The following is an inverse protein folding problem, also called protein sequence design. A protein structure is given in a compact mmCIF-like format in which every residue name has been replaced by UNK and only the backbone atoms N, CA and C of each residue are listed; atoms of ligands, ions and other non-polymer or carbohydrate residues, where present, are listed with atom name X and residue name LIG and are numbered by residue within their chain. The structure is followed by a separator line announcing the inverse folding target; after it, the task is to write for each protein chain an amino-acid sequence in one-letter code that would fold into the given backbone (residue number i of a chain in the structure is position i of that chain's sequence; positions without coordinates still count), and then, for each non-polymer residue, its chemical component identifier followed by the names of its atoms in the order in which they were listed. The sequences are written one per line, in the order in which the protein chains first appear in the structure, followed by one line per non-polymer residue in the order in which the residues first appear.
data_IF_397977102371
#
_entry.id   IF_397977102371
#
_cell.length_a   1.000
_cell.length_b   1.000
_cell.length_c   1.000
_cell.angle_alpha   90.00
_cell.angle_beta   90.00
_cell.angle_gamma   90.00
#
_symmetry.space_group_name_H-M   'P 1'
#
loop_
_entity.id
_entity.type
_entity.pdbx_description
1 polymer ?
#
# COMPACT_ATOMS: atom_id res chain seq x y z
N UNK A 1 -6.15 -25.43 -5.66
CA UNK A 1 -4.76 -25.13 -6.41
C UNK A 1 -4.18 -23.89 -7.38
N UNK A 2 -4.82 -24.63 -8.66
CA UNK A 2 -4.87 -22.84 -9.55
C UNK A 2 -5.06 -21.78 -9.55
N UNK A 3 -6.18 -21.90 -8.61
CA UNK A 3 -6.88 -20.61 -8.28
C UNK A 3 -5.71 -19.69 -7.38
N UNK A 4 -5.34 -20.41 -6.41
CA UNK A 4 -5.02 -19.69 -5.35
C UNK A 4 -3.42 -18.91 -5.59
N UNK A 5 -2.91 -19.83 -6.82
CA UNK A 5 -1.72 -19.76 -7.17
C UNK A 5 -1.87 -18.42 -8.58
N UNK A 6 -3.28 -17.70 -9.24
CA UNK A 6 -3.03 -17.12 -9.78
C UNK A 6 -3.65 -15.04 -8.77
N UNK A 7 -4.13 -15.82 -7.74
CA UNK A 7 -4.31 -14.77 -6.81
C UNK A 7 -3.19 -14.40 -6.19
N UNK A 8 -2.09 -15.33 -5.41
CA UNK A 8 -1.22 -14.46 -5.37
C UNK A 8 -0.15 -13.95 -5.88
N UNK A 9 0.10 -14.39 -7.28
CA UNK A 9 0.62 -13.57 -8.73
C UNK A 9 0.36 -12.75 -8.58
N UNK A 10 -1.61 -11.98 -8.76
CA UNK A 10 -1.86 -10.84 -9.16
C UNK A 10 -1.79 -9.88 -7.71
N UNK A 11 -1.32 -10.25 -7.03
CA UNK A 11 -1.74 -9.53 -5.49
C UNK A 11 -0.64 -9.04 -4.90
N UNK A 12 0.58 -10.19 -5.57
CA UNK A 12 2.04 -10.12 -4.78
C UNK A 12 3.22 -9.66 -5.79
N UNK A 13 3.10 -8.20 -6.14
CA UNK A 13 4.34 -7.84 -7.15
C UNK A 13 5.45 -8.28 -6.46
N UNK A 14 6.42 -9.11 -7.19
CA UNK A 14 8.25 -9.07 -6.61
C UNK A 14 8.78 -8.03 -6.55
N UNK A 15 8.76 -6.68 -6.91
CA UNK A 15 9.84 -5.41 -6.93
C UNK A 15 9.22 -4.79 -6.08
N UNK A 16 7.58 -4.95 -5.36
CA UNK A 16 7.36 -4.27 -4.05
C UNK A 16 7.43 -5.13 -2.70
N UNK A 17 8.01 -6.87 -3.19
CA UNK A 17 7.80 -8.00 -1.74
C UNK A 17 9.87 -7.33 -1.56
N UNK A 18 10.25 -7.25 -2.63
CA UNK A 18 12.05 -7.10 -2.58
C UNK A 18 12.24 -5.66 -1.94
N UNK A 19 11.21 -4.77 -2.37
CA UNK A 19 11.53 -3.50 -1.61
C UNK A 19 10.88 -3.95 0.25
N UNK A 20 10.06 -4.81 0.16
CA UNK A 20 9.93 -4.76 1.35
C UNK A 20 10.78 -5.46 2.42
N UNK A 21 12.05 -5.81 1.60
CA UNK A 21 12.70 -6.50 2.25
C UNK A 21 14.30 -6.01 2.04
N UNK A 22 13.89 -4.34 2.00
CA UNK A 22 15.36 -3.22 2.07
C UNK A 22 15.51 -3.65 0.49
N UNK A 23 15.79 -4.63 -0.51
CA UNK A 23 16.27 -4.30 -1.85
C UNK A 23 15.81 -3.09 -2.48
N UNK A 24 17.50 -2.55 -2.43
CA UNK A 24 17.53 -1.39 -3.52
C UNK A 24 18.45 -1.45 -4.73
N UNK A 25 17.58 -1.00 -6.01
CA UNK A 25 17.50 -0.78 -6.72
C UNK A 25 17.55 0.28 -7.92
N UNK A 26 18.19 0.75 -8.71
CA UNK A 26 18.07 1.92 -9.95
C UNK A 26 17.34 1.15 -11.44
N UNK A 27 16.18 2.28 -11.91
CA UNK A 27 15.61 1.99 -13.06
C UNK A 27 17.27 1.87 -14.13
N UNK A 28 17.00 1.18 -15.14
CA UNK A 28 17.67 0.38 -16.33
C UNK A 28 17.57 1.70 -17.54
N UNK A 29 16.32 2.20 -17.31
CA UNK A 29 16.28 3.24 -18.73
C UNK A 29 15.49 2.08 -19.26
N UNK A 30 15.57 0.91 -19.60
CA UNK A 30 14.63 0.26 -20.12
C UNK A 30 13.24 -0.16 -19.97
N UNK A 31 12.15 0.71 -20.54
CA UNK A 31 10.63 0.44 -19.80
C UNK A 31 10.52 -0.13 -18.10
N UNK A 32 10.15 -0.69 -17.94
CA UNK A 32 9.80 -1.44 -16.57
C UNK A 32 10.85 -1.93 -15.92
N UNK A 33 12.54 -2.37 -16.22
CA UNK A 33 12.94 -2.86 -15.79
C UNK A 33 14.01 -2.17 -14.60
N UNK A 34 14.41 -3.07 -13.53
CA UNK A 34 15.19 -2.53 -12.32
C UNK A 34 16.43 -3.40 -12.17
N UNK A 35 17.31 -2.98 -11.56
CA UNK A 35 19.01 -3.33 -11.29
C UNK A 35 19.30 -2.93 -10.07
N UNK A 36 19.88 -4.25 -9.43
CA UNK A 36 20.82 -4.13 -8.09
C UNK A 36 21.63 -5.19 -7.71
N UNK A 37 21.70 -5.22 -6.51
CA UNK A 37 22.49 -6.34 -5.90
C UNK A 37 21.90 -8.06 -6.31
N UNK A 38 21.93 -8.97 -6.18
CA UNK A 38 21.31 -10.13 -5.84
C UNK A 38 20.96 -10.39 -4.82
N UNK A 39 20.09 -10.39 -4.22
CA UNK A 39 19.64 -11.35 -3.07
C UNK A 39 19.99 -13.03 -2.55
N UNK A 40 20.47 -13.52 -3.56
CA UNK A 40 20.59 -14.86 -3.47
C UNK A 40 21.91 -15.32 -3.82
N UNK A 41 22.81 -14.72 -4.14
CA UNK A 41 24.05 -14.34 -3.67
C UNK A 41 25.23 -13.51 -3.62
N UNK A 42 26.32 -13.45 -2.92
CA UNK A 42 27.17 -12.16 -2.96
C UNK A 42 27.79 -11.26 -3.89
N UNK A 43 27.45 -10.43 -4.27
CA UNK A 43 28.20 -9.80 -5.31
C UNK A 43 28.45 -8.74 -4.95
N UNK A 44 29.32 -7.98 -5.95
CA UNK A 44 30.10 -6.37 -5.45
C UNK A 44 29.17 -5.64 -6.74
N UNK A 45 28.90 -6.09 -7.51
CA UNK A 45 28.34 -5.42 -8.99
C UNK A 45 27.19 -5.87 -9.60
N UNK A 46 25.85 -5.03 -9.43
CA UNK A 46 24.63 -5.21 -10.04
C UNK A 46 24.32 -6.33 -11.03
N UNK A 47 23.63 -7.25 -10.26
CA UNK A 47 23.70 -8.30 -11.89
C UNK A 47 22.38 -8.91 -11.52
N UNK A 48 21.51 -8.32 -10.75
CA UNK A 48 20.10 -9.07 -10.68
C UNK A 48 18.89 -8.02 -10.93
N UNK A 49 17.97 -8.54 -12.13
CA UNK A 49 17.40 -7.56 -13.05
C UNK A 49 15.64 -7.98 -12.53
N UNK A 50 15.21 -6.93 -12.55
CA UNK A 50 13.41 -7.14 -12.28
C UNK A 50 12.88 -6.15 -13.40
N UNK A 51 11.93 -7.08 -13.99
CA UNK A 51 10.92 -6.61 -14.71
C UNK A 51 9.60 -6.65 -13.94
N UNK A 52 9.24 -5.10 -13.87
CA UNK A 52 7.73 -5.24 -13.12
C UNK A 52 6.68 -5.05 -13.58
N UNK A 53 6.79 -4.88 -14.73
CA UNK A 53 5.89 -5.14 -16.11
C UNK A 53 5.05 -7.00 -16.09
N UNK A 54 6.14 -8.02 -16.49
CA UNK A 54 6.43 -9.07 -16.60
C UNK A 54 6.08 -9.65 -15.17
N UNK A 55 6.65 -9.19 -13.92
CA UNK A 55 6.80 -9.60 -12.52
C UNK A 55 7.61 -10.95 -12.12
N UNK A 56 8.83 -10.93 -12.80
CA UNK A 56 9.88 -11.46 -12.99
C UNK A 56 11.20 -11.30 -13.16
N UNK A 57 12.07 -11.82 -12.33
CA UNK A 57 13.62 -11.71 -12.32
C UNK A 57 14.57 -12.78 -12.50
N UNK A 58 15.69 -12.16 -13.51
CA UNK A 58 16.93 -13.09 -13.71
C UNK A 58 17.91 -12.48 -13.32
N UNK A 59 19.15 -13.33 -12.76
CA UNK A 59 20.23 -12.74 -12.05
C UNK A 59 21.55 -13.17 -13.13
N UNK A 60 22.42 -12.20 -14.08
CA UNK A 60 23.26 -12.70 -14.37
C UNK A 60 24.70 -13.10 -13.71
N UNK A 61 24.32 -12.79 -12.36
CA UNK A 61 25.46 -13.55 -11.88
C UNK A 61 25.57 -15.16 -11.24
N UNK A 62 24.41 -14.97 -10.72
CA UNK A 62 24.22 -16.64 -10.19
C UNK A 62 23.10 -17.80 -10.78
N UNK A 63 22.80 -16.67 -12.62
CA UNK A 63 21.79 -17.56 -13.50
C UNK A 63 20.53 -18.04 -13.14
N UNK A 64 20.40 -17.64 -12.20
CA UNK A 64 18.64 -18.18 -11.52
C UNK A 64 18.17 -17.24 -11.94
N UNK A 65 16.71 -17.14 -12.03
CA UNK A 65 15.43 -16.45 -12.79
C UNK A 65 13.85 -17.06 -12.26
N UNK A 66 12.98 -16.24 -12.45
CA UNK A 66 11.76 -16.76 -11.91
C UNK A 66 10.39 -15.42 -11.77
N UNK A 67 9.73 -15.91 -11.17
CA UNK A 67 8.60 -15.35 -10.43
C UNK A 67 8.58 -15.30 -8.87
N UNK A 68 7.84 -14.59 -8.66
CA UNK A 68 8.12 -14.30 -6.96
C UNK A 68 7.84 -15.68 -6.48
N UNK A 69 7.47 -17.09 -6.24
CA UNK A 69 7.27 -17.77 -5.87
C UNK A 69 8.80 -18.82 -6.27
N UNK A 70 8.90 -18.47 -7.38
CA UNK A 70 10.76 -19.16 -7.52
C UNK A 70 11.48 -18.43 -6.70
N UNK A 71 11.59 -17.48 -6.30
CA UNK A 71 12.63 -16.45 -5.72
C UNK A 71 12.58 -16.81 -4.15
N UNK A 72 11.40 -16.64 -3.74
CA UNK A 72 10.79 -17.21 -2.16
C UNK A 72 11.32 -18.35 -2.28
N UNK A 73 11.18 -20.04 -2.74
CA UNK A 73 12.08 -20.97 -3.17
C UNK A 73 13.35 -21.13 -2.60
N UNK A 74 14.07 -20.17 -3.77
CA UNK A 74 15.27 -19.57 -3.58
C UNK A 74 16.34 -19.39 -2.21
N UNK A 75 15.54 -18.08 -1.86
CA UNK A 75 15.30 -16.79 -1.20
C UNK A 75 15.80 -17.85 0.68
N UNK A 76 14.33 -18.26 0.73
CA UNK A 76 13.83 -19.31 1.78
C UNK A 76 14.27 -20.14 1.81
N UNK A 77 14.99 -21.19 1.04
CA UNK A 77 15.17 -22.90 1.26
C UNK A 77 13.93 -23.15 0.71
N UNK A 78 12.85 -22.79 0.49
CA UNK A 78 11.80 -23.79 0.37
C UNK A 78 10.92 -24.40 -0.61
N UNK A 79 10.13 -25.41 -0.27
CA UNK A 79 9.37 -25.94 -1.71
C UNK A 79 8.39 -25.37 -1.74
N UNK A 80 8.29 -25.58 -3.13
CA UNK A 80 7.38 -25.04 -3.69
C UNK A 80 5.50 -24.55 -3.04
N UNK A 81 4.93 -25.76 -2.40
CA UNK A 81 4.05 -25.41 -1.59
C UNK A 81 4.66 -24.63 -0.34
N UNK A 82 5.50 -25.01 0.48
CA UNK A 82 6.05 -24.18 1.78
C UNK A 82 6.45 -22.43 1.03
N UNK A 83 6.44 -22.50 -0.04
CA UNK A 83 6.50 -21.07 -0.67
C UNK A 83 5.44 -20.12 -0.80
N UNK A 84 4.03 -20.97 -1.17
CA UNK A 84 3.06 -20.44 -1.71
C UNK A 84 2.22 -20.32 0.10
N UNK A 85 2.43 -20.85 1.09
CA UNK A 85 1.63 -20.78 2.22
C UNK A 85 2.43 -19.63 3.10
N UNK A 86 3.72 -19.17 2.79
CA UNK A 86 4.77 -18.54 3.36
C UNK A 86 3.89 -17.00 2.59
N UNK A 87 4.06 -17.11 1.28
CA UNK A 87 3.71 -15.62 0.65
C UNK A 87 2.17 -15.88 1.28
N UNK A 88 1.20 -16.40 1.09
CA UNK A 88 -0.37 -16.41 1.86
C UNK A 88 0.00 -15.53 3.10
N UNK A 89 0.91 -16.11 4.20
CA UNK A 89 0.99 -15.60 5.71
C UNK A 89 1.34 -14.22 5.35
N UNK A 90 2.42 -14.42 4.45
CA UNK A 90 2.98 -12.53 4.05
C UNK A 90 1.92 -11.62 3.29
N UNK A 91 1.18 -12.21 2.78
CA UNK A 91 0.02 -11.21 2.38
C UNK A 91 -0.80 -10.91 3.41
N UNK A 92 -0.69 -9.61 3.69
CA UNK A 92 -1.50 -8.61 4.77
C UNK A 92 -3.16 -8.83 4.04
N UNK A 93 -4.34 -8.13 4.99
CA UNK A 93 -5.32 -8.75 4.61
C UNK A 93 -5.53 -7.67 3.03
N UNK A 94 -6.23 -8.47 2.46
CA UNK A 94 -6.25 -8.27 1.12
C UNK A 94 -7.43 -7.53 0.79
N UNK A 95 -8.76 -7.78 1.37
CA UNK A 95 -9.75 -7.20 1.65
C UNK A 95 -9.54 -5.41 1.69
N UNK A 96 -10.19 -4.74 0.60
CA UNK A 96 -10.29 -3.07 0.49
C UNK A 96 -11.06 -2.69 1.74
N UNK A 97 -12.38 -3.18 1.88
CA UNK A 97 -13.10 -2.52 3.20
C UNK A 97 -11.80 -2.59 4.30
N UNK A 98 -11.02 -3.52 4.54
CA UNK A 98 -10.15 -3.91 6.01
C UNK A 98 -9.42 -2.80 6.07
N UNK A 99 -8.71 -2.68 5.03
CA UNK A 99 -7.59 -1.60 4.46
C UNK A 99 -8.22 -0.12 4.83
N UNK A 100 -9.41 0.33 4.19
CA UNK A 100 -10.05 1.50 4.45
C UNK A 100 -10.39 2.34 5.47
N UNK A 101 -11.16 0.29 6.72
CA UNK A 101 -11.07 0.98 7.92
C UNK A 101 -10.18 1.38 8.68
N UNK A 102 -8.91 0.50 8.26
CA UNK A 102 -7.21 1.03 9.05
C UNK A 102 -7.08 2.85 8.72
N UNK A 103 -7.22 3.12 7.46
CA UNK A 103 -6.81 4.27 6.93
C UNK A 103 -7.74 5.35 7.39
N UNK A 104 -9.08 4.86 8.17
CA UNK A 104 -9.86 5.85 8.52
C UNK A 104 -9.90 5.64 9.85
N UNK A 105 -9.38 4.89 11.03
CA UNK A 105 -8.97 4.62 12.33
C UNK A 105 -7.96 5.56 12.40
N UNK A 106 -6.41 5.35 11.17
CA UNK A 106 -5.37 6.57 11.49
C UNK A 106 -6.43 7.61 11.39
N UNK A 107 -6.65 8.17 10.45
CA UNK A 107 -7.28 9.62 10.12
C UNK A 107 -8.09 9.95 11.32
N UNK A 108 -8.66 9.16 12.00
CA UNK A 108 -9.54 9.59 13.49
C UNK A 108 -8.00 9.70 14.08
N UNK A 109 -7.48 9.27 14.59
CA UNK A 109 -6.55 9.78 15.44
C UNK A 109 -5.43 11.24 14.81
N UNK A 110 -5.57 11.31 13.68
CA UNK A 110 -4.58 12.28 13.20
C UNK A 110 -5.80 13.60 13.76
N UNK A 111 -6.92 13.67 13.61
CA UNK A 111 -7.80 14.87 14.01
C UNK A 111 -7.38 15.70 15.39
N UNK A 112 -6.76 14.36 16.35
CA UNK A 112 -6.86 14.78 17.56
C UNK A 112 -5.73 15.86 17.92
N UNK A 113 -4.12 15.57 16.62
CA UNK A 113 -3.36 15.94 16.39
C UNK A 113 -3.39 17.25 15.89
N UNK A 114 -4.36 17.88 15.40
CA UNK A 114 -4.37 18.84 14.78
C UNK A 114 -5.52 19.88 15.06
N UNK A 115 -5.11 20.65 15.40
CA UNK A 115 -6.08 21.84 16.10
C UNK A 115 -7.23 22.58 15.19
N UNK A 116 -6.11 23.08 14.38
CA UNK A 116 -7.03 23.47 13.03
C UNK A 116 -7.97 22.97 12.44
N UNK A 117 -7.91 21.11 12.14
CA UNK A 117 -9.01 20.50 11.43
C UNK A 117 -9.81 20.42 12.58
N UNK A 118 -9.82 20.52 13.60
CA UNK A 118 -11.24 20.65 14.88
C UNK A 118 -11.65 21.76 14.68
N UNK A 119 -10.99 23.30 14.37
CA UNK A 119 -11.81 24.69 14.36
C UNK A 119 -12.35 24.64 13.05
N UNK A 120 -11.89 23.74 12.41
CA UNK A 120 -12.49 23.53 10.67
C UNK A 120 -14.17 23.36 10.73
N UNK A 121 -14.21 21.88 11.75
CA UNK A 121 -15.40 21.47 12.00
C UNK A 121 -16.40 21.99 12.63
N UNK A 122 -15.64 22.86 13.66
CA UNK A 122 -16.58 23.33 15.09
C UNK A 122 -16.98 24.72 14.08
N UNK A 123 -16.74 25.70 13.66
CA UNK A 123 -16.51 26.68 12.68
C UNK A 123 -18.05 26.10 11.72
N UNK A 124 -18.12 24.84 11.32
CA UNK A 124 -18.83 24.12 10.33
C UNK A 124 -20.45 23.61 11.20
N UNK A 125 -20.15 23.56 12.79
CA UNK A 125 -21.43 23.10 13.30
C UNK A 125 -21.11 21.98 13.52
N UNK A 126 -19.78 21.04 13.68
CA UNK A 126 -19.80 20.08 14.29
C UNK A 126 -18.68 20.50 15.13
N UNK A 127 -19.41 20.22 16.20
CA UNK A 127 -18.68 20.63 17.89
C UNK A 127 -18.71 19.76 18.69
N UNK A 128 -19.73 18.27 18.51
CA UNK A 128 -20.18 17.12 19.52
C UNK A 128 -19.17 16.38 19.44
N UNK A 129 -17.56 16.07 19.80
CA UNK A 129 -16.63 14.85 19.75
C UNK A 129 -17.61 13.72 19.83
N UNK A 130 -18.43 13.35 20.76
CA UNK A 130 -19.46 11.96 20.41
C UNK A 130 -19.51 12.09 19.16
N UNK A 131 -20.16 12.71 18.40
CA UNK A 131 -20.86 12.56 17.09
C UNK A 131 -19.61 12.84 16.13
N UNK A 132 -18.73 13.35 16.18
CA UNK A 132 -17.26 13.16 15.35
C UNK A 132 -16.61 11.66 15.80
N UNK A 133 -16.66 11.33 17.24
CA UNK A 133 -16.50 9.66 16.73
C UNK A 133 -17.25 8.51 16.32
N UNK A 134 -18.67 9.18 16.50
CA UNK A 134 -19.53 8.15 16.35
C UNK A 134 -19.43 7.82 14.20
N UNK A 135 -19.23 9.53 14.31
CA UNK A 135 -19.30 9.57 12.79
C UNK A 135 -18.11 9.03 11.74
N UNK A 136 -17.24 8.67 12.53
CA UNK A 136 -15.30 8.31 11.98
C UNK A 136 -14.67 9.18 11.29
N UNK A 137 -15.14 10.57 11.75
CA UNK A 137 -14.25 11.75 10.89
C UNK A 137 -12.78 11.76 11.21
N UNK A 138 -12.12 11.69 10.31
CA UNK A 138 -10.64 12.21 10.55
C UNK A 138 -9.94 12.94 9.50
N UNK A 139 -8.62 13.27 10.43
CA UNK A 139 -7.99 14.46 9.36
C UNK A 139 -7.08 13.67 8.50
N UNK A 140 -6.70 13.86 7.30
CA UNK A 140 -5.88 13.32 6.78
C UNK A 140 -4.72 14.94 6.74
N UNK A 141 -3.20 14.54 7.14
CA UNK A 141 -2.10 15.59 7.29
C UNK A 141 -1.49 15.70 5.56
N UNK A 142 -1.49 14.51 5.32
CA UNK A 142 -0.98 13.76 4.21
C UNK A 142 0.45 13.31 4.37
N UNK A 143 1.34 12.81 3.75
CA UNK A 143 2.78 12.50 3.61
C UNK A 143 3.24 11.14 4.83
N UNK A 144 1.61 10.68 6.01
CA UNK A 144 2.05 9.43 6.49
C UNK A 144 1.39 8.25 6.67
N UNK A 145 -0.05 8.38 5.70
CA UNK A 145 -0.32 6.68 5.32
C UNK A 145 0.33 6.01 5.36
N UNK A 146 0.74 6.60 4.09
CA UNK A 146 1.25 5.54 3.93
C UNK A 146 2.49 4.58 3.99
N UNK A 147 3.33 5.26 4.98
CA UNK A 147 4.16 4.57 5.73
C UNK A 147 3.49 3.60 7.08
N UNK A 148 2.73 4.73 7.34
CA UNK A 148 1.85 3.66 8.92
C UNK A 148 1.55 2.55 8.09
N UNK A 149 0.69 2.50 7.07
CA UNK A 149 0.00 1.11 6.51
C UNK A 149 0.72 -0.16 5.79
N UNK A 150 2.02 0.71 5.16
CA UNK A 150 3.21 0.12 4.59
C UNK A 150 3.80 -0.87 6.50
N UNK A 151 3.99 -0.77 7.48
CA UNK A 151 4.19 -0.82 8.21
C UNK A 151 3.59 -1.54 9.49
N UNK A 152 2.19 -1.60 8.48
CA UNK A 152 1.22 -2.53 9.29
C UNK A 152 1.18 -3.73 8.13
N UNK A 153 2.18 -3.73 6.88
CA UNK A 153 1.80 -4.90 6.05
C UNK A 153 1.47 -4.96 4.60
N UNK A 154 0.55 -3.81 4.91
CA UNK A 154 -0.40 -3.77 3.52
C UNK A 154 0.75 -3.35 2.39
N UNK A 155 -0.07 -4.22 1.22
CA UNK A 155 1.06 -3.76 -0.33
C UNK A 155 0.46 -2.34 -0.64
N UNK A 156 1.96 -1.98 -1.02
CA UNK A 156 1.52 -0.59 -1.51
C UNK A 156 0.51 -0.75 -3.29
N UNK A 157 0.66 -1.93 -3.66
CA UNK A 157 -0.60 -2.05 -4.74
C UNK A 157 -1.61 -2.22 -4.19
N UNK A 158 -2.25 -2.95 -2.71
CA UNK A 158 -3.68 -2.45 -2.68
C UNK A 158 -3.76 -1.21 -1.95
N UNK A 159 -3.17 -0.41 -1.46
CA UNK A 159 -3.26 1.29 -1.09
C UNK A 159 -3.69 1.98 -2.38
N UNK A 160 -2.96 1.52 -3.69
CA UNK A 160 -2.98 1.92 -4.82
C UNK A 160 -4.34 1.55 -5.90
N UNK A 161 -4.78 0.31 -5.32
CA UNK A 161 -6.10 0.00 -5.99
C UNK A 161 -6.64 0.49 -5.21
N UNK A 162 -7.01 0.00 -3.98
CA UNK A 162 -7.79 1.54 -3.23
C UNK A 162 -8.05 2.96 -2.83
N UNK A 163 -7.23 3.04 -3.67
CA UNK A 163 -6.74 5.22 -4.13
C UNK A 163 -6.50 5.50 -3.18
N UNK A 164 -5.68 4.88 -1.85
CA UNK A 164 -4.88 5.58 -0.91
C UNK A 164 -3.88 6.26 -1.33
N UNK A 165 -2.90 5.85 -2.12
CA UNK A 165 -2.14 6.12 -2.90
C UNK A 165 -2.17 6.25 -4.02
N UNK A 166 -1.68 7.63 -4.69
CA UNK A 166 -1.61 8.03 -5.86
C UNK A 166 -0.56 6.97 -6.92
N UNK A 167 -1.11 7.26 -8.41
CA UNK A 167 0.49 6.58 -9.23
C UNK A 167 1.66 7.11 -8.67
N UNK A 168 1.82 8.28 -8.22
CA UNK A 168 3.12 8.90 -7.83
C UNK A 168 3.44 8.40 -6.74
N UNK A 169 2.96 7.26 -5.88
CA UNK A 169 3.21 7.15 -4.58
C UNK A 169 2.79 7.90 -3.70
N UNK A 170 2.52 9.25 -3.82
CA UNK A 170 1.70 9.63 -2.62
C UNK A 170 0.68 9.72 -1.86
N UNK A 171 0.03 10.24 -0.46
CA UNK A 171 -1.53 9.99 -0.23
C UNK A 171 -2.02 10.58 -0.85
N UNK A 172 -3.18 10.23 -1.12
CA UNK A 172 -3.99 10.78 -2.04
C UNK A 172 -5.39 12.04 -1.49
N UNK A 173 -4.93 11.48 -0.04
CA UNK A 173 -5.87 12.70 0.80
C UNK A 173 -5.00 13.12 1.40
N UNK A 174 -5.00 15.18 1.36
CA UNK A 174 -3.79 15.76 1.94
C UNK A 174 -4.91 16.92 2.56
N UNK A 175 -4.38 17.32 3.50
CA UNK A 175 -5.09 18.49 4.32
C UNK A 175 -6.42 18.40 3.89
N UNK A 176 -7.04 17.33 4.77
CA UNK A 176 -8.57 17.23 3.96
C UNK A 176 -9.04 16.53 5.63
N UNK A 177 -10.42 17.15 5.91
CA UNK A 177 -11.42 16.27 6.82
C UNK A 177 -11.78 15.16 5.95
N UNK A 178 -12.01 14.00 6.39
CA UNK A 178 -12.32 12.86 5.77
C UNK A 178 -13.17 12.16 6.46
N UNK A 179 -14.30 12.00 5.65
CA UNK A 179 -15.66 11.31 6.01
C UNK A 179 -15.23 9.59 5.21
N UNK A 180 -15.59 8.71 6.22
CA UNK A 180 -16.39 7.69 5.98
C UNK A 180 -17.26 7.19 5.06
N UNK A 181 -17.06 6.40 3.91
CA UNK A 181 -18.48 5.70 2.71
C UNK A 181 -18.85 5.09 3.57
N UNK A 182 -19.79 4.13 4.18
CA UNK A 182 -20.47 2.53 4.45
C UNK A 182 -21.19 2.14 3.68
N UNK A 183 -21.55 1.13 3.40
CA UNK A 183 -22.55 0.13 3.09
C UNK A 183 -22.09 -0.92 3.90
N UNK A 184 -23.37 -1.39 4.10
CA UNK A 184 -23.81 -2.50 4.95
C UNK A 184 -22.45 -2.65 6.57
N UNK A 185 -22.27 -2.00 6.85
CA UNK A 185 -21.68 -1.59 7.86
C UNK A 185 -19.85 -1.58 7.90
N UNK A 186 -19.48 -1.92 6.99
CA UNK A 186 -17.95 -1.82 5.78
C UNK A 186 -17.89 -0.31 4.93
N UNK A 187 -16.53 0.46 5.59
CA UNK A 187 -16.18 1.12 4.53
C UNK A 187 -15.72 1.31 3.26
N UNK A 188 -16.64 1.12 2.49
CA UNK A 188 -16.31 1.40 1.08
C UNK A 188 -15.66 2.85 0.47
N UNK A 189 -15.47 3.63 0.53
CA UNK A 189 -15.15 4.51 0.42
C UNK A 189 -14.52 5.65 1.67
N UNK A 190 -13.68 6.88 0.72
CA UNK A 190 -13.48 7.92 2.13
C UNK A 190 -13.25 8.86 1.36
N UNK A 191 -14.40 9.85 1.85
CA UNK A 191 -14.73 11.34 1.28
C UNK A 191 -13.82 12.58 1.81
N UNK A 192 -13.10 13.49 1.11
CA UNK A 192 -12.26 14.10 1.46
C UNK A 192 -12.74 15.44 1.57
N UNK A 193 -12.45 16.46 2.57
CA UNK A 193 -13.09 17.60 2.04
C UNK A 193 -11.67 18.60 2.37
N UNK A 194 -11.57 19.19 1.45
CA UNK A 194 -10.33 20.56 1.77
C UNK A 194 -10.47 21.40 2.90
N UNK A 195 -9.67 21.54 4.11
CA UNK A 195 -9.78 22.87 5.16
C UNK A 195 -9.18 23.99 4.76
N UNK A 196 -8.59 24.05 2.81
CA UNK A 196 -8.07 25.17 2.60
C UNK A 196 -9.54 25.71 1.22
N UNK A 197 -8.95 26.40 0.39
CA UNK A 197 -9.91 27.26 -0.83
C UNK A 197 -9.70 26.04 -2.03
N UNK A 198 -8.82 25.47 -2.12
CA UNK A 198 -8.59 24.67 -3.49
C UNK A 198 -9.42 23.22 -3.72
N UNK A 199 -10.11 23.05 -4.27
CA UNK A 199 -10.22 21.65 -4.71
C UNK A 199 -11.64 21.35 -3.40
N UNK A 200 -12.34 22.02 -3.24
CA UNK A 200 -13.36 21.53 -2.12
C UNK A 200 -13.29 19.79 -1.64
N UNK A 201 -13.96 19.10 -2.49
CA UNK A 201 -14.26 17.50 -2.58
C UNK A 201 -13.64 16.57 -3.22
N UNK A 202 -13.02 15.50 -2.65
CA UNK A 202 -12.29 14.47 -3.31
C UNK A 202 -12.54 12.84 -2.63
N UNK A 203 -13.39 11.85 -3.92
CA UNK A 203 -13.41 10.82 -3.53
C UNK A 203 -12.12 9.65 -3.69
N UNK A 204 -12.08 8.66 -2.62
CA UNK A 204 -11.05 7.79 -3.67
C UNK A 204 -11.52 7.38 -4.71
N UNK A 205 -10.83 7.44 -5.76
CA UNK A 205 -11.10 6.48 -7.19
C UNK A 205 -10.98 4.96 -6.79
N UNK A 206 -12.45 4.17 -8.03
CA UNK A 206 -12.33 3.07 -7.68
C UNK A 206 -13.89 2.61 -6.56
N UNK A 207 -14.73 3.60 -6.70
CA UNK A 207 -16.05 3.24 -5.68
C UNK A 207 -16.94 3.09 -6.50
#
# INVERSE_FOLDING_TARGET
MGEDLKKIKERLLLLDYLRQQNWTARPTGHGAEFVGLCPLHAETRPSFYVNARKNLFYCHGCGQGGDLIRFVELSQHLSFRQSLTYLEQQSAPTDPATVLGQACAFYQRQLDCYPEARRYLEERGLRDPALIQELRIGYAPGGSLRRHLLAQGYSLNLLRHTGLVNPQGHDALYQRIVFPCSRDGRIVNLHGRSTGTAFAHRFLPGS
#
